data_IF_534500827387
#
_entry.id   IF_534500827387
#
_cell.length_a   1.000
_cell.length_b   1.000
_cell.length_c   1.000
_cell.angle_alpha   90.00
_cell.angle_beta   90.00
_cell.angle_gamma   90.00
#
_symmetry.space_group_name_H-M   'P 1'
#
loop_
_entity.id
_entity.type
_entity.pdbx_description
1 polymer ?
#
# COMPACT_ATOMS: atom_id res chain seq x y z
N UNK A 1 31.59 27.92 -33.75
CA UNK A 1 30.58 27.42 -33.52
C UNK A 1 30.81 26.94 -32.32
N UNK A 2 30.13 27.54 -31.26
CA UNK A 2 30.35 26.65 -29.70
C UNK A 2 29.25 25.59 -29.60
N UNK A 3 29.57 24.42 -29.38
CA UNK A 3 28.98 23.61 -29.32
C UNK A 3 27.99 23.62 -27.73
N UNK A 4 26.59 23.69 -27.44
CA UNK A 4 25.60 24.03 -26.59
C UNK A 4 25.91 22.44 -25.62
N UNK A 5 26.25 22.80 -24.38
CA UNK A 5 26.29 21.71 -23.68
C UNK A 5 24.89 21.41 -23.22
N UNK A 6 24.27 20.02 -23.24
CA UNK A 6 23.30 20.08 -22.62
C UNK A 6 23.10 19.64 -21.39
N UNK A 7 22.02 20.65 -20.63
CA UNK A 7 22.18 20.63 -18.97
C UNK A 7 21.78 19.09 -18.80
N UNK A 8 23.00 18.38 -18.04
CA UNK A 8 23.26 17.27 -17.14
C UNK A 8 21.98 16.71 -16.60
N UNK A 9 20.87 15.61 -17.14
CA UNK A 9 19.72 15.76 -15.63
C UNK A 9 19.69 15.48 -14.80
N UNK A 10 19.64 16.05 -13.69
CA UNK A 10 20.25 15.58 -12.23
C UNK A 10 19.54 14.53 -11.89
N UNK A 11 20.61 13.52 -11.60
CA UNK A 11 20.02 12.11 -11.06
C UNK A 11 19.24 12.27 -9.82
N UNK A 12 18.24 12.20 -9.73
CA UNK A 12 17.13 11.97 -8.85
C UNK A 12 16.85 10.87 -8.45
N UNK A 13 17.91 10.50 -7.41
CA UNK A 13 18.12 9.00 -6.60
C UNK A 13 16.84 8.39 -6.12
N UNK A 14 16.45 7.65 -7.32
CA UNK A 14 15.51 7.23 -6.59
C UNK A 14 15.28 6.77 -5.15
N UNK A 15 13.96 6.90 -4.62
CA UNK A 15 13.89 6.95 -3.13
C UNK A 15 13.51 5.51 -2.88
N UNK A 16 13.47 4.53 -3.53
CA UNK A 16 13.55 3.47 -3.58
C UNK A 16 14.68 2.34 -3.38
N UNK A 17 15.67 2.84 -3.62
CA UNK A 17 17.22 2.36 -3.61
C UNK A 17 17.53 2.44 -1.95
N UNK A 18 16.65 3.91 -1.31
CA UNK A 18 16.89 4.24 -0.01
C UNK A 18 16.39 2.55 0.77
N UNK A 19 14.88 2.64 0.15
CA UNK A 19 13.95 1.54 1.44
C UNK A 19 14.73 -0.16 1.07
N UNK A 20 15.16 -0.33 0.07
CA UNK A 20 16.18 -1.31 -0.59
C UNK A 20 17.19 -1.78 0.34
N UNK A 21 17.51 -0.20 1.17
CA UNK A 21 18.87 -0.29 1.84
C UNK A 21 18.25 -0.71 3.97
N UNK A 22 17.34 0.11 3.60
CA UNK A 22 16.52 -0.29 5.11
C UNK A 22 17.06 -1.11 5.55
N UNK A 23 17.04 -1.20 7.16
CA UNK A 23 17.05 -2.97 7.78
C UNK A 23 15.60 -3.12 7.84
N UNK A 24 15.59 -4.07 8.15
CA UNK A 24 14.82 -5.25 8.51
C UNK A 24 13.36 -4.43 9.47
N UNK A 25 14.31 -3.59 10.77
CA UNK A 25 13.31 -3.13 12.14
C UNK A 25 12.74 -1.90 11.12
N UNK A 26 13.39 -1.18 9.96
CA UNK A 26 13.19 0.40 10.12
C UNK A 26 11.76 0.19 9.01
N UNK A 27 12.57 -0.85 8.11
CA UNK A 27 10.86 -0.74 7.54
C UNK A 27 9.73 -1.57 8.13
N UNK A 28 10.11 -2.47 9.34
CA UNK A 28 8.80 -2.64 9.74
C UNK A 28 8.34 -1.34 10.86
N UNK A 29 9.26 -0.50 11.24
CA UNK A 29 8.69 0.45 12.26
C UNK A 29 7.97 1.68 10.78
N UNK A 30 8.33 1.23 9.51
CA UNK A 30 7.65 2.20 8.51
C UNK A 30 6.45 1.90 8.11
N UNK A 31 6.09 0.67 8.18
CA UNK A 31 4.83 -0.14 8.06
C UNK A 31 3.89 0.27 9.06
N UNK A 32 4.60 0.15 10.62
CA UNK A 32 3.36 0.33 11.65
C UNK A 32 3.09 1.72 11.55
N UNK A 33 4.10 2.71 11.38
CA UNK A 33 4.18 4.01 11.19
C UNK A 33 2.95 4.36 10.24
N UNK A 34 3.02 3.77 9.07
CA UNK A 34 1.83 4.37 7.68
C UNK A 34 0.28 3.56 8.11
N UNK A 35 0.35 2.41 8.72
CA UNK A 35 -0.63 1.92 9.41
C UNK A 35 -1.51 2.80 10.30
N UNK A 36 -0.53 3.51 11.63
CA UNK A 36 -1.54 3.94 12.44
C UNK A 36 -1.40 5.55 12.08
N UNK A 37 -0.96 6.37 10.85
CA UNK A 37 -1.03 7.32 10.26
C UNK A 37 -2.50 7.23 9.81
N UNK A 38 -2.61 6.22 9.03
CA UNK A 38 -3.96 5.57 8.41
C UNK A 38 -5.18 5.28 9.25
N UNK A 39 -5.13 4.77 10.31
CA UNK A 39 -6.03 4.83 11.97
C UNK A 39 -6.38 5.77 12.00
N UNK A 40 -5.63 7.15 12.27
CA UNK A 40 -5.59 8.31 13.21
C UNK A 40 -6.48 9.17 11.72
N UNK A 41 -6.09 9.00 10.73
CA UNK A 41 -6.67 10.22 9.42
C UNK A 41 -8.19 9.56 9.18
N UNK A 42 -8.30 8.34 9.65
CA UNK A 42 -9.87 7.23 9.24
C UNK A 42 -10.67 7.71 10.39
N UNK A 43 -9.94 8.08 11.55
CA UNK A 43 -10.75 8.30 13.00
C UNK A 43 -11.02 9.71 13.21
N UNK A 44 -9.78 10.88 12.59
CA UNK A 44 -9.87 11.79 12.71
C UNK A 44 -10.19 12.83 11.58
N UNK A 45 -10.15 12.53 10.25
CA UNK A 45 -9.95 13.62 9.57
C UNK A 45 -11.58 13.02 7.88
N UNK A 46 -11.44 11.91 8.23
CA UNK A 46 -12.39 11.56 6.75
C UNK A 46 -13.64 11.98 7.11
N UNK A 47 -14.22 12.20 8.05
CA UNK A 47 -15.53 12.37 8.36
C UNK A 47 -15.54 14.04 8.15
N UNK A 48 -14.91 14.67 8.42
CA UNK A 48 -14.60 15.96 8.42
C UNK A 48 -14.39 17.02 7.16
N UNK A 49 -13.99 16.41 6.53
CA UNK A 49 -13.21 16.85 5.14
C UNK A 49 -12.03 17.47 5.12
N UNK A 50 -11.25 16.80 6.18
CA UNK A 50 -10.02 17.73 6.29
C UNK A 50 -8.99 16.69 5.41
N UNK A 51 -9.03 16.03 4.46
CA UNK A 51 -8.53 14.30 3.97
C UNK A 51 -7.10 16.05 3.01
N UNK A 52 -6.61 15.23 3.49
CA UNK A 52 -5.02 16.07 2.24
C UNK A 52 -4.76 14.84 0.77
N UNK A 53 -4.12 14.89 0.36
CA UNK A 53 -3.05 14.11 -1.23
C UNK A 53 -2.80 13.16 -0.11
N UNK A 54 -1.87 13.43 0.25
CA UNK A 54 -0.78 12.73 1.50
C UNK A 54 -1.65 11.38 1.93
N UNK A 55 -2.73 12.04 3.11
CA UNK A 55 -3.96 10.96 3.95
C UNK A 55 -4.79 9.96 2.60
N UNK A 56 -5.01 10.22 1.48
CA UNK A 56 -5.34 9.54 0.74
C UNK A 56 -4.57 8.57 0.04
N UNK A 57 -2.86 9.37 -0.33
CA UNK A 57 -2.45 8.11 -0.74
C UNK A 57 -1.81 7.11 0.22
N UNK A 58 -2.08 7.68 1.35
CA UNK A 58 -1.73 6.61 2.90
C UNK A 58 -2.53 5.22 2.85
N UNK A 59 -4.35 5.86 2.64
CA UNK A 59 -5.64 4.93 2.48
C UNK A 59 -4.94 4.05 1.49
N UNK A 60 -4.62 4.53 0.56
CA UNK A 60 -4.58 3.66 -1.16
C UNK A 60 -3.42 2.78 -0.91
N UNK A 61 -2.22 3.33 0.15
CA UNK A 61 -1.19 2.49 0.31
C UNK A 61 -1.82 1.24 1.28
N UNK A 62 -2.43 1.38 2.29
CA UNK A 62 -2.88 0.39 3.12
C UNK A 62 -3.79 -0.73 2.54
N UNK A 63 -4.71 -0.09 1.87
CA UNK A 63 -5.59 -0.90 0.95
C UNK A 63 -5.35 -2.11 -0.31
N UNK A 64 -3.97 -1.28 -1.15
CA UNK A 64 -3.04 -2.01 -2.26
C UNK A 64 -2.12 -3.06 -1.10
N UNK A 65 -1.50 -2.34 0.36
CA UNK A 65 -0.68 -3.38 0.96
C UNK A 65 -1.79 -4.96 1.64
N UNK A 66 -2.57 -4.56 2.06
CA UNK A 66 -4.28 -5.39 2.68
C UNK A 66 -4.18 -6.29 1.79
N UNK A 67 -4.36 -5.78 -0.25
CA UNK A 67 -4.67 -6.58 -1.19
C UNK A 67 -3.64 -7.84 -1.34
N UNK A 68 -2.62 -7.11 -1.64
CA UNK A 68 -0.77 -7.86 -2.04
C UNK A 68 -1.06 -9.44 -0.52
N UNK A 69 -0.81 -8.94 0.79
CA UNK A 69 -1.11 -9.67 1.45
C UNK A 69 -2.15 -10.85 1.68
N UNK A 70 -3.11 -10.75 0.92
CA UNK A 70 -4.37 -11.38 1.07
C UNK A 70 -4.04 -12.99 -0.17
N UNK A 71 -2.93 -12.40 -1.48
CA UNK A 71 -2.90 -12.82 -2.22
C UNK A 71 -1.45 -13.62 -1.95
N UNK A 72 -0.24 -13.12 -1.63
CA UNK A 72 0.91 -13.39 -1.90
C UNK A 72 1.05 -13.74 -0.07
N UNK A 73 0.35 -13.18 1.04
CA UNK A 73 0.79 -13.76 2.39
C UNK A 73 1.08 -14.94 2.25
N UNK A 74 2.06 -15.30 3.78
CA UNK A 74 1.85 -16.76 4.00
C UNK A 74 1.74 -17.13 5.44
N UNK A 75 1.17 -16.34 6.05
CA UNK A 75 0.71 -16.36 7.55
C UNK A 75 -0.65 -16.68 8.05
N UNK A 76 -1.47 -16.66 6.57
CA UNK A 76 -2.80 -16.17 6.62
C UNK A 76 -3.66 -18.01 5.48
N UNK A 77 -4.54 -18.02 5.68
CA UNK A 77 -4.80 -19.30 4.65
C UNK A 77 -5.80 -17.88 4.13
N UNK A 78 -5.15 -17.89 3.01
CA UNK A 78 -6.23 -16.81 1.50
C UNK A 78 -7.80 -17.54 1.87
N UNK A 79 -8.39 -18.76 2.10
CA UNK A 79 -9.06 -18.86 1.41
C UNK A 79 -10.38 -18.69 3.00
N UNK A 80 -9.88 -19.42 3.67
CA UNK A 80 -10.17 -18.68 5.25
C UNK A 80 -10.71 -17.39 5.21
N UNK A 81 -9.16 -16.60 4.83
CA UNK A 81 -10.03 -15.11 4.69
C UNK A 81 -10.79 -14.29 4.31
N UNK A 82 -10.72 -14.65 3.05
CA UNK A 82 -11.40 -14.41 1.82
C UNK A 82 -12.93 -15.04 2.14
N UNK A 83 -13.55 -15.92 2.65
CA UNK A 83 -14.96 -15.98 3.15
C UNK A 83 -15.31 -15.41 4.42
N UNK A 84 -14.27 -15.09 5.30
CA UNK A 84 -14.81 -14.63 6.17
C UNK A 84 -14.45 -12.77 6.45
N UNK A 85 -13.26 -12.14 5.56
CA UNK A 85 -13.28 -10.67 5.72
C UNK A 85 -13.44 -10.74 4.01
N UNK A 86 -13.44 -11.39 3.29
CA UNK A 86 -13.50 -10.77 2.03
C UNK A 86 -14.72 -9.52 1.35
N UNK A 87 -15.59 -10.03 1.97
CA UNK A 87 -16.45 -8.98 1.91
C UNK A 87 -16.27 -6.99 2.22
N UNK A 88 -15.76 -7.91 3.48
CA UNK A 88 -15.71 -6.44 4.33
C UNK A 88 -14.86 -5.58 3.21
N UNK A 89 -13.30 -5.89 2.74
CA UNK A 89 -12.32 -5.78 2.24
C UNK A 89 -13.02 -4.82 0.23
N UNK A 90 -13.68 -5.50 0.10
CA UNK A 90 -14.40 -5.76 -1.15
C UNK A 90 -15.32 -4.25 -1.11
N UNK A 91 -15.72 -4.13 0.37
CA UNK A 91 -16.65 -3.08 0.66
C UNK A 91 -15.81 -1.72 0.95
N UNK A 92 -14.70 -1.62 1.83
CA UNK A 92 -13.81 -0.66 1.76
C UNK A 92 -13.49 -0.19 0.25
N UNK A 93 -13.02 -1.28 -0.62
CA UNK A 93 -11.90 -0.85 -1.62
C UNK A 93 -13.14 0.04 -2.50
N UNK A 94 -14.59 -0.43 -2.34
CA UNK A 94 -15.83 0.22 -3.07
C UNK A 94 -15.93 1.72 -2.64
N UNK A 95 -15.66 1.79 -1.31
CA UNK A 95 -15.98 2.78 -0.82
C UNK A 95 -15.23 3.65 -0.68
N UNK A 96 -13.76 3.44 -0.77
CA UNK A 96 -12.59 3.99 -0.81
C UNK A 96 -12.99 4.66 -2.62
N UNK A 97 -12.91 4.23 -3.34
CA UNK A 97 -12.66 4.37 -4.70
C UNK A 97 -13.87 5.25 -4.95
N UNK A 98 -14.64 5.29 -4.50
CA UNK A 98 -16.13 6.09 -4.71
C UNK A 98 -15.88 7.39 -4.18
N UNK A 99 -15.30 7.61 -2.21
CA UNK A 99 -14.98 8.73 -1.98
C UNK A 99 -13.57 9.22 -2.75
N UNK A 100 -12.88 8.86 -2.77
CA UNK A 100 -11.49 9.04 -4.34
C UNK A 100 -11.83 9.89 -5.50
N UNK A 101 -12.97 9.54 -6.17
CA UNK A 101 -13.62 9.83 -7.38
C UNK A 101 -14.22 10.96 -6.56
N UNK A 102 -14.96 11.51 -5.61
CA UNK A 102 -15.56 12.99 -5.44
C UNK A 102 -14.55 13.58 -5.14
N UNK A 103 -13.44 13.04 -4.17
CA UNK A 103 -11.99 14.40 -3.41
C UNK A 103 -11.40 14.85 -4.71
N UNK A 104 -11.27 14.01 -5.84
CA UNK A 104 -10.74 14.34 -6.94
C UNK A 104 -11.80 15.58 -7.60
N UNK A 105 -12.81 15.51 -7.98
CA UNK A 105 -13.18 16.31 -8.95
C UNK A 105 -13.77 17.72 -7.82
N UNK A 106 -13.67 17.32 -6.57
CA UNK A 106 -14.07 18.88 -5.25
C UNK A 106 -13.12 18.99 -4.45
N UNK A 107 -12.02 18.63 -4.45
CA UNK A 107 -10.97 18.31 -3.42
C UNK A 107 -10.97 17.93 -2.16
N UNK A 108 -12.07 18.83 -1.21
CA UNK A 108 -12.24 18.08 0.16
C UNK A 108 -14.24 17.61 0.27
N UNK A 109 -13.92 16.58 0.80
CA UNK A 109 -15.28 16.04 0.92
C UNK A 109 -15.45 15.10 1.93
N UNK A 110 -16.99 15.33 2.87
CA UNK A 110 -16.81 14.77 3.88
C UNK A 110 -16.98 12.62 3.31
N UNK A 111 -16.54 11.93 3.61
CA UNK A 111 -17.33 10.85 3.96
C UNK A 111 -18.57 10.35 4.21
N UNK A 112 -19.69 9.58 3.35
CA UNK A 112 -20.89 9.42 3.81
C UNK A 112 -20.87 8.14 5.11
N UNK A 113 -22.12 8.40 5.76
CA UNK A 113 -22.04 7.49 6.79
C UNK A 113 -21.50 5.79 6.26
N UNK A 114 -22.00 5.30 5.62
CA UNK A 114 -21.83 3.75 4.42
C UNK A 114 -20.56 4.43 4.51
N UNK A 115 -19.61 4.80 3.68
CA UNK A 115 -18.46 5.16 3.34
C UNK A 115 -17.57 5.54 4.45
N UNK A 116 -17.59 5.69 5.78
CA UNK A 116 -17.07 5.98 6.89
C UNK A 116 -17.10 4.65 6.96
N UNK A 117 -18.06 3.73 7.67
CA UNK A 117 -18.05 2.68 8.14
C UNK A 117 -17.70 1.19 7.66
N UNK A 118 -17.33 1.02 6.16
CA UNK A 118 -16.89 0.37 5.23
C UNK A 118 -15.54 0.58 5.44
N UNK A 119 -14.75 1.97 5.49
CA UNK A 119 -13.36 2.16 4.91
C UNK A 119 -13.10 2.15 6.69
N UNK A 120 -13.54 2.69 7.87
CA UNK A 120 -13.28 1.94 9.09
C UNK A 120 -13.01 0.30 9.61
N UNK A 121 -14.31 -0.28 8.92
CA UNK A 121 -13.50 -2.09 8.63
C UNK A 121 -12.59 -2.31 7.90
N UNK A 122 -12.80 -1.94 6.94
CA UNK A 122 -11.26 -2.22 6.00
C UNK A 122 -9.75 -1.77 6.63
N UNK A 123 -10.15 -1.03 7.25
CA UNK A 123 -8.49 -0.15 7.41
C UNK A 123 -8.31 -1.31 8.83
N UNK A 124 -9.09 -1.70 9.51
CA UNK A 124 -9.29 -2.57 10.93
C UNK A 124 -8.75 -3.92 10.33
N UNK A 125 -9.51 -4.54 9.60
CA UNK A 125 -9.20 -5.56 9.21
C UNK A 125 -7.52 -5.77 8.16
N UNK A 126 -7.56 -4.53 7.32
CA UNK A 126 -5.95 -4.61 6.84
C UNK A 126 -4.71 -4.18 8.03
N UNK A 127 -5.25 -4.16 9.39
CA UNK A 127 -4.10 -3.76 10.36
C UNK A 127 -3.85 -4.97 11.16
N UNK A 128 -5.19 -5.90 11.42
CA UNK A 128 -5.01 -7.05 11.55
C UNK A 128 -3.92 -8.43 10.98
N UNK A 129 -4.47 -8.45 9.70
CA UNK A 129 -3.85 -9.13 8.58
C UNK A 129 -2.40 -8.46 8.36
N UNK A 130 -1.61 -7.22 8.39
CA UNK A 130 -0.65 -6.69 8.28
C UNK A 130 0.16 -7.00 9.61
N UNK A 131 -0.32 -7.17 10.37
CA UNK A 131 0.40 -7.55 11.90
C UNK A 131 0.57 -8.99 12.24
N UNK A 132 -0.59 -10.14 12.14
CA UNK A 132 -0.13 -11.17 11.41
C UNK A 132 0.72 -11.78 10.55
N UNK A 133 0.79 -11.11 9.39
CA UNK A 133 1.96 -11.26 8.41
C UNK A 133 3.26 -11.14 9.27
N UNK A 134 3.36 -9.85 9.63
CA UNK A 134 4.66 -9.46 10.44
C UNK A 134 5.25 -10.38 11.74
N UNK A 135 4.11 -10.84 12.40
CA UNK A 135 4.71 -11.64 13.49
C UNK A 135 4.79 -12.87 12.70
N UNK A 136 4.27 -13.45 11.79
CA UNK A 136 4.43 -14.80 11.42
C UNK A 136 5.93 -14.96 10.34
N UNK A 137 5.49 -13.94 8.95
CA UNK A 137 6.44 -14.33 8.41
C UNK A 137 7.04 -12.96 7.97
N UNK A 138 7.59 -12.07 8.83
CA UNK A 138 8.09 -10.81 8.23
C UNK A 138 8.96 -10.15 7.65
N UNK A 139 9.98 -11.41 7.05
CA UNK A 139 10.32 -11.08 6.11
C UNK A 139 9.86 -11.05 4.93
N UNK A 140 9.30 -12.36 5.01
CA UNK A 140 7.91 -12.11 3.57
C UNK A 140 7.11 -11.06 3.57
N UNK A 141 6.40 -10.67 4.54
CA UNK A 141 5.55 -9.20 4.52
C UNK A 141 6.63 -8.16 4.10
N UNK A 142 7.55 -7.99 4.47
CA UNK A 142 8.70 -7.01 4.30
C UNK A 142 8.66 -6.50 2.77
N UNK A 143 8.73 -8.01 2.06
CA UNK A 143 9.52 -8.10 0.72
C UNK A 143 7.80 -7.76 -0.10
N UNK A 144 6.65 -8.30 0.71
CA UNK A 144 5.52 -7.71 -0.02
C UNK A 144 5.61 -6.31 -0.38
N UNK A 145 5.52 -5.76 0.72
CA UNK A 145 5.70 -4.27 0.67
C UNK A 145 6.26 -3.25 0.23
N UNK A 146 7.93 -4.02 0.29
CA UNK A 146 8.54 -2.95 -1.02
C UNK A 146 8.20 -3.61 -2.53
N UNK A 147 7.74 -4.81 -2.95
CA UNK A 147 7.43 -5.30 -3.85
C UNK A 147 5.94 -4.18 -4.73
N UNK A 148 5.01 -4.31 -3.29
CA UNK A 148 3.62 -3.18 -3.78
C UNK A 148 3.82 -1.79 -3.79
N UNK A 149 4.76 -1.17 -3.58
CA UNK A 149 5.42 -0.14 -3.11
C UNK A 149 6.29 0.45 -4.40
N UNK A 150 6.97 -0.56 -5.34
CA UNK A 150 7.32 -0.79 -6.89
C UNK A 150 6.65 -0.87 -7.71
N UNK A 151 5.62 -1.52 -7.49
CA UNK A 151 4.20 -1.88 -8.18
C UNK A 151 3.48 -0.01 -8.72
N UNK A 152 2.55 0.00 -7.03
CA UNK A 152 1.71 1.63 -7.25
C UNK A 152 2.75 2.92 -8.05
N UNK A 153 3.78 2.98 -8.25
CA UNK A 153 5.18 4.24 -8.77
C UNK A 153 4.47 3.73 -10.58
N UNK A 154 4.25 2.98 -11.13
CA UNK A 154 3.77 2.70 -12.24
C UNK A 154 2.82 3.95 -12.89
N UNK A 155 3.44 4.91 -13.37
CA UNK A 155 2.94 6.23 -14.01
C UNK A 155 1.69 5.90 -15.26
N UNK A 156 1.49 4.40 -15.35
CA UNK A 156 0.74 4.41 -16.34
C UNK A 156 -1.08 3.97 -15.99
N UNK A 157 -0.76 4.03 -14.34
CA UNK A 157 -2.26 3.59 -14.40
C UNK A 157 -3.41 2.57 -14.23
N UNK A 158 -2.72 1.96 -15.01
CA UNK A 158 -3.71 0.36 -15.35
C UNK A 158 -3.74 -0.47 -14.04
N UNK A 159 -5.02 -0.71 -14.11
CA UNK A 159 -5.09 -1.24 -13.00
C UNK A 159 -4.37 -2.99 -12.88
N UNK A 160 -3.49 -3.08 -12.21
CA UNK A 160 -3.04 -4.65 -11.94
C UNK A 160 -3.71 -5.14 -11.65
N UNK A 161 -3.82 -6.02 -13.40
CA UNK A 161 -4.35 -7.38 -13.23
C UNK A 161 -3.23 -8.21 -12.34
N UNK A 162 -3.73 -8.42 -11.41
CA UNK A 162 -2.68 -9.93 -10.25
C UNK A 162 -2.99 -11.19 -10.70
N UNK A 163 -1.51 -11.35 -11.67
CA UNK A 163 -1.31 -12.60 -12.05
C UNK A 163 -0.58 -13.24 -10.73
N UNK A 164 -1.09 -13.99 -9.81
CA UNK A 164 -0.76 -14.31 -8.60
C UNK A 164 0.54 -15.18 -8.27
N UNK A 165 0.29 -16.11 -9.46
CA UNK A 165 1.96 -16.91 -9.35
C UNK A 165 2.76 -16.19 -10.31
N UNK A 166 2.75 -15.46 -11.14
CA UNK A 166 3.78 -14.61 -11.40
C UNK A 166 4.11 -13.31 -10.16
N UNK A 167 2.94 -12.89 -9.33
CA UNK A 167 3.18 -12.11 -7.91
C UNK A 167 4.48 -12.78 -6.84
N UNK A 168 4.08 -13.76 -6.78
CA UNK A 168 4.86 -14.58 -5.82
C UNK A 168 6.35 -14.75 -6.57
N UNK A 169 6.50 -15.29 -7.58
CA UNK A 169 8.08 -15.39 -8.47
C UNK A 169 8.96 -13.78 -8.37
N UNK A 170 7.82 -12.60 -8.33
CA UNK A 170 8.30 -11.43 -8.34
C UNK A 170 8.64 -10.82 -6.92
N UNK A 171 7.76 -11.22 -5.78
CA UNK A 171 8.44 -11.08 -5.00
C UNK A 171 9.58 -11.65 -3.96
N UNK A 172 9.67 -12.91 -4.60
CA UNK A 172 10.91 -13.84 -3.92
C UNK A 172 12.14 -13.34 -5.12
N UNK A 173 12.37 -13.16 -6.27
CA UNK A 173 12.75 -12.57 -6.81
C UNK A 173 13.67 -11.08 -6.51
N UNK A 174 12.51 -9.93 -5.91
CA UNK A 174 12.64 -9.22 -5.58
C UNK A 174 13.58 -9.10 -4.11
N UNK A 175 13.16 -9.89 -3.18
CA UNK A 175 14.10 -10.00 -2.17
C UNK A 175 15.44 -10.54 -2.18
N UNK A 176 15.80 -11.46 -3.65
CA UNK A 176 17.22 -11.66 -3.84
C UNK A 176 18.07 -10.60 -4.23
N UNK A 177 17.36 -9.77 -4.74
CA UNK A 177 18.09 -8.39 -5.64
C UNK A 177 18.24 -7.37 -4.17
N UNK A 178 17.36 -7.52 -3.27
CA UNK A 178 17.29 -6.75 -2.16
C UNK A 178 18.27 -6.31 -1.04
N UNK A 179 18.24 -7.78 -0.25
CA UNK A 179 18.75 -8.09 0.73
C UNK A 179 20.07 -9.06 0.78
N UNK A 180 20.86 -8.66 -0.28
CA UNK A 180 21.99 -9.01 0.16
C UNK A 180 22.38 -10.22 -0.71
N UNK A 181 22.18 -10.14 -2.42
CA UNK A 181 23.35 -11.05 -3.12
C UNK A 181 24.74 -10.51 -3.14
N UNK A 182 25.58 -11.27 -2.52
CA UNK A 182 26.72 -11.24 -2.41
C UNK A 182 26.65 -11.89 -4.09
#
# INVERSE_FOLDING_TARGET
MAKSKKPRKKYQGNRWNSLALMRPKELEDSIKNIFRRCETVVHMKIGFGEMTEDDIQCLRDVLNFATTLVFAGKAIDKDVFLRECGKDLEEFQKAFHTYYGRFIDKGTVTATGDELRAIRAGVSIAGQLIEAELNAEMFWCLKCFLWMKDKTRSPKGGRIQVDFDHVEKQIDLYGRKGWGGK
#
